data_IF_566276902360
#
_entry.id   IF_566276902360
#
_cell.length_a   1.000
_cell.length_b   1.000
_cell.length_c   1.000
_cell.angle_alpha   90.00
_cell.angle_beta   90.00
_cell.angle_gamma   90.00
#
_symmetry.space_group_name_H-M   'P 1'
#
loop_
_entity.id
_entity.type
_entity.pdbx_description
1 polymer ?
#
# COMPACT_ATOMS: atom_id res chain seq x y z
N UNK A 1 50.61 -8.32 -25.78
CA UNK A 1 50.22 -8.81 -23.93
C UNK A 1 49.00 -7.49 -23.44
N UNK A 2 48.27 -6.97 -24.14
CA UNK A 2 47.50 -6.43 -23.58
C UNK A 2 46.54 -6.58 -22.62
N UNK A 3 47.16 -5.75 -21.61
CA UNK A 3 46.40 -6.08 -19.96
C UNK A 3 44.70 -5.73 -20.11
N UNK A 4 43.73 -6.47 -19.64
CA UNK A 4 42.23 -6.26 -19.69
C UNK A 4 41.97 -5.49 -18.62
N UNK A 5 41.44 -4.08 -18.77
CA UNK A 5 40.68 -3.37 -17.74
C UNK A 5 39.49 -3.83 -17.49
N UNK A 6 39.27 -4.87 -16.54
CA UNK A 6 37.73 -5.00 -16.03
C UNK A 6 37.64 -4.00 -14.97
N UNK A 7 36.75 -3.30 -15.47
CA UNK A 7 36.01 -2.25 -15.00
C UNK A 7 35.24 -3.23 -13.07
N UNK A 8 35.73 -2.47 -12.32
CA UNK A 8 34.87 -3.17 -11.38
C UNK A 8 33.27 -2.25 -10.90
N UNK A 9 32.04 -3.24 -11.05
CA UNK A 9 30.66 -2.51 -11.30
C UNK A 9 30.65 -3.05 -9.87
N UNK A 10 30.67 -1.60 -9.38
CA UNK A 10 30.26 -0.90 -7.64
C UNK A 10 28.45 -1.39 -7.78
N UNK A 11 28.00 -2.83 -7.12
CA UNK A 11 27.05 -2.88 -6.86
C UNK A 11 26.53 -2.38 -5.83
N UNK A 12 25.50 -1.09 -5.86
CA UNK A 12 25.01 -1.00 -4.44
C UNK A 12 24.32 -1.63 -4.19
N UNK A 13 24.49 -2.23 -2.76
CA UNK A 13 23.76 -3.02 -2.19
C UNK A 13 22.53 -2.18 -1.55
N UNK A 14 21.56 -1.66 -1.65
CA UNK A 14 20.72 -1.20 -1.02
C UNK A 14 20.32 -1.47 0.44
N UNK A 15 21.29 -0.51 1.25
CA UNK A 15 21.02 -0.90 2.72
C UNK A 15 19.95 -0.28 3.11
N UNK A 16 19.30 -1.63 3.75
CA UNK A 16 17.83 -1.58 4.62
C UNK A 16 18.22 -0.67 5.99
N UNK A 17 16.97 0.11 4.99
CA UNK A 17 16.82 1.09 6.63
C UNK A 17 16.79 0.55 8.11
N UNK A 18 18.19 1.12 9.16
CA UNK A 18 18.14 0.43 10.21
C UNK A 18 17.22 1.94 11.60
N UNK A 19 16.27 2.14 11.45
CA UNK A 19 16.12 2.64 12.77
C UNK A 19 15.94 2.01 14.57
N UNK A 20 16.73 2.50 15.21
CA UNK A 20 17.09 2.52 16.44
C UNK A 20 16.88 3.24 17.38
N UNK A 21 15.04 3.84 17.36
CA UNK A 21 14.57 4.96 18.40
C UNK A 21 13.96 4.29 19.27
N UNK A 22 13.30 4.50 20.33
CA UNK A 22 12.74 3.70 20.90
C UNK A 22 11.19 3.08 20.82
N UNK A 23 10.53 3.46 19.83
CA UNK A 23 9.60 2.97 19.11
C UNK A 23 9.79 2.91 17.47
N UNK A 24 10.48 1.57 17.19
CA UNK A 24 10.69 1.18 16.24
C UNK A 24 9.42 1.22 15.14
N UNK A 25 8.77 1.79 13.90
CA UNK A 25 8.05 1.68 13.24
C UNK A 25 8.63 1.42 11.78
N UNK A 26 8.21 0.17 11.44
CA UNK A 26 8.94 -0.43 9.71
C UNK A 26 7.50 -0.41 8.98
N UNK A 27 7.96 0.27 7.82
CA UNK A 27 6.81 0.02 6.46
C UNK A 27 7.28 -1.68 5.85
N UNK A 28 6.68 -2.39 5.74
CA UNK A 28 6.44 -3.67 4.52
C UNK A 28 5.81 -3.93 3.62
N UNK A 29 5.78 -4.31 2.73
CA UNK A 29 5.09 -4.88 1.74
C UNK A 29 5.48 -6.19 1.51
N UNK A 30 4.44 -7.06 1.24
CA UNK A 30 4.14 -8.59 1.01
C UNK A 30 2.98 -8.52 0.05
N UNK A 31 3.60 -8.83 -1.27
CA UNK A 31 2.51 -9.64 -2.23
C UNK A 31 2.77 -10.92 -2.75
N UNK A 32 2.05 -11.88 -2.43
CA UNK A 32 1.92 -13.47 -2.61
C UNK A 32 0.77 -14.11 -3.07
N UNK A 33 1.22 -14.81 -3.77
CA UNK A 33 -0.22 -15.83 -4.43
C UNK A 33 -0.61 -16.85 -3.22
N UNK A 34 -2.06 -16.57 -2.35
CA UNK A 34 -2.27 -17.46 -1.25
C UNK A 34 -2.39 -19.15 -1.57
N UNK A 35 -2.52 -19.14 -2.84
CA UNK A 35 -2.92 -21.19 -3.56
C UNK A 35 -1.16 -21.74 -3.61
N UNK A 36 -0.33 -21.05 -4.48
CA UNK A 36 0.90 -21.20 -4.97
C UNK A 36 2.25 -20.55 -3.73
N UNK A 37 1.46 -19.73 -2.85
CA UNK A 37 2.78 -19.23 -2.21
C UNK A 37 3.59 -18.87 -2.12
N UNK A 38 3.60 -18.36 -3.78
CA UNK A 38 4.67 -17.39 -4.97
C UNK A 38 4.60 -16.17 -4.13
N UNK A 39 5.88 -15.51 -4.04
CA UNK A 39 6.12 -14.20 -3.49
C UNK A 39 6.78 -13.55 -4.32
N UNK A 40 5.56 -12.32 -5.01
CA UNK A 40 5.96 -11.40 -6.41
C UNK A 40 6.38 -10.32 -5.86
N UNK A 41 6.17 -9.71 -4.63
CA UNK A 41 7.13 -8.65 -3.89
C UNK A 41 7.00 -8.84 -2.07
N UNK A 42 8.33 -8.70 -1.48
CA UNK A 42 8.80 -8.75 -0.68
C UNK A 42 9.77 -7.42 -0.75
N UNK A 43 9.76 -6.73 0.48
CA UNK A 43 10.27 -5.01 0.30
C UNK A 43 10.03 -4.13 1.58
N UNK A 44 10.76 -3.34 2.10
CA UNK A 44 10.51 -2.33 2.77
C UNK A 44 9.38 -1.55 1.82
N UNK A 45 8.12 -0.85 2.83
CA UNK A 45 7.66 0.32 2.35
C UNK A 45 8.19 1.51 3.11
N UNK A 46 7.71 2.91 2.54
CA UNK A 46 8.17 3.82 3.14
C UNK A 46 6.88 4.24 4.33
N UNK A 47 7.14 4.99 5.10
CA UNK A 47 6.29 5.98 6.38
C UNK A 47 6.55 6.91 6.75
N UNK A 48 5.52 7.85 6.43
CA UNK A 48 5.58 8.77 7.15
C UNK A 48 5.59 9.16 8.74
N UNK A 49 6.38 9.24 9.06
CA UNK A 49 6.72 9.18 10.92
C UNK A 49 5.93 10.22 11.60
N UNK A 50 5.65 11.56 11.69
CA UNK A 50 5.21 12.07 11.94
C UNK A 50 3.29 12.35 11.58
N UNK A 51 2.91 11.97 10.76
CA UNK A 51 1.77 10.98 10.20
C UNK A 51 1.22 10.26 11.18
N UNK A 52 2.18 9.47 11.37
CA UNK A 52 1.60 7.91 12.28
C UNK A 52 1.88 8.08 13.26
N UNK A 53 2.57 8.98 14.46
CA UNK A 53 2.75 9.74 15.56
C UNK A 53 1.55 10.40 15.56
N UNK A 54 1.12 11.47 15.14
CA UNK A 54 -0.20 11.93 15.06
C UNK A 54 -1.44 10.96 15.14
N UNK A 55 -1.62 10.03 13.97
CA UNK A 55 -2.41 9.29 14.14
C UNK A 55 -2.91 8.07 15.35
N UNK A 56 -1.15 7.70 15.69
CA UNK A 56 -1.43 6.65 16.80
C UNK A 56 -2.09 7.80 18.58
N UNK A 57 -0.84 8.98 18.47
CA UNK A 57 -1.54 9.91 19.17
C UNK A 57 -3.23 10.36 19.59
N UNK A 58 -4.33 10.64 18.34
CA UNK A 58 -5.06 10.81 18.18
C UNK A 58 -6.10 9.64 18.54
N UNK A 59 -5.46 8.29 18.31
CA UNK A 59 -6.68 7.22 18.63
C UNK A 59 -6.04 6.94 19.53
N UNK A 60 -4.89 6.68 20.70
CA UNK A 60 -4.98 6.44 21.94
C UNK A 60 -5.66 7.41 22.88
N UNK A 61 -5.74 8.75 22.57
CA UNK A 61 -6.14 9.94 22.93
C UNK A 61 -7.70 10.00 22.79
N UNK A 62 -8.39 8.98 22.18
CA UNK A 62 -10.00 9.21 21.91
C UNK A 62 -10.09 10.40 21.22
N UNK A 63 -9.54 10.70 20.31
CA UNK A 63 -10.35 11.59 19.65
C UNK A 63 -10.79 11.02 18.46
N UNK A 64 -12.19 11.73 17.82
CA UNK A 64 -13.01 11.46 17.01
C UNK A 64 -12.08 10.97 15.13
N UNK A 65 -10.59 11.39 15.41
CA UNK A 65 -9.77 10.85 14.15
C UNK A 65 -8.36 10.33 14.78
N UNK A 66 -7.73 9.98 13.60
CA UNK A 66 -6.66 9.43 13.61
C UNK A 66 -6.46 7.48 13.94
N UNK A 67 -8.20 7.04 12.93
CA UNK A 67 -8.27 5.96 13.44
C UNK A 67 -8.28 5.33 11.94
N UNK A 68 -8.11 3.56 11.45
CA UNK A 68 -8.06 3.39 10.61
C UNK A 68 -9.59 3.42 10.07
N UNK A 69 -10.33 3.63 8.82
CA UNK A 69 -11.93 3.68 8.44
C UNK A 69 -12.24 3.20 7.04
N UNK A 70 -11.18 3.53 6.18
CA UNK A 70 -11.14 3.36 4.85
C UNK A 70 -9.76 2.92 4.01
N UNK A 71 -10.00 2.07 3.25
CA UNK A 71 -8.38 1.28 2.27
C UNK A 71 -9.22 2.65 0.68
N UNK A 72 -8.02 3.19 0.39
CA UNK A 72 -8.24 4.00 -0.47
C UNK A 72 -7.61 3.18 -1.98
N UNK A 73 -7.78 3.05 -2.46
CA UNK A 73 -7.36 2.64 -3.81
C UNK A 73 -7.53 3.79 -5.03
N UNK A 74 -6.19 4.33 -5.58
CA UNK A 74 -5.83 5.00 -6.58
C UNK A 74 -5.54 4.60 -7.78
N UNK A 75 -5.48 5.32 -8.85
CA UNK A 75 -5.01 4.99 -10.05
C UNK A 75 -3.58 4.56 -10.30
N UNK A 76 -2.73 4.51 -9.50
CA UNK A 76 -1.59 3.79 -9.04
C UNK A 76 -0.33 4.22 -9.74
N UNK A 77 0.47 4.27 -9.92
CA UNK A 77 1.47 4.77 -10.43
C UNK A 77 2.13 4.23 -12.05
N UNK A 78 1.28 3.57 -12.51
CA UNK A 78 1.11 2.63 -13.73
C UNK A 78 0.31 3.48 -14.91
N UNK A 79 0.68 3.95 -16.03
CA UNK A 79 -0.22 4.34 -17.06
C UNK A 79 0.12 3.31 -18.46
N UNK A 80 -0.26 3.27 -19.31
CA UNK A 80 -0.27 2.39 -20.44
C UNK A 80 -0.11 3.05 -21.70
N UNK A 81 0.75 3.45 -22.34
CA UNK A 81 0.15 4.26 -24.02
C UNK A 81 -0.19 3.44 -24.67
N UNK A 82 -0.77 4.33 -26.03
CA UNK A 82 -1.59 3.79 -27.11
C UNK A 82 -0.54 2.48 -27.95
N UNK A 83 0.63 2.44 -27.33
CA UNK A 83 1.42 1.77 -28.19
C UNK A 83 1.96 0.23 -27.65
N UNK A 84 1.04 0.46 -25.92
CA UNK A 84 1.28 -0.95 -24.95
C UNK A 84 2.35 -0.61 -24.39
N UNK A 85 3.11 0.68 -23.94
CA UNK A 85 4.64 0.83 -23.14
C UNK A 85 4.37 1.39 -22.23
N UNK A 86 4.19 0.25 -21.17
CA UNK A 86 3.75 0.67 -19.66
C UNK A 86 4.92 1.35 -18.89
N UNK A 87 4.40 2.46 -18.53
CA UNK A 87 5.08 3.27 -17.74
C UNK A 87 4.92 3.74 -16.28
N UNK A 88 5.89 3.11 -15.35
CA UNK A 88 5.68 2.98 -13.85
C UNK A 88 6.24 4.69 -13.54
N UNK A 89 5.58 5.58 -13.08
CA UNK A 89 5.73 6.73 -12.52
C UNK A 89 5.98 6.64 -11.22
N UNK A 90 6.93 7.21 -11.05
CA UNK A 90 7.58 7.06 -9.74
C UNK A 90 6.51 8.23 -8.32
N UNK A 91 6.01 7.80 -7.10
CA UNK A 91 5.91 8.62 -6.16
C UNK A 91 5.99 9.90 -6.50
N UNK A 92 4.67 11.11 -6.83
CA UNK A 92 4.93 12.08 -6.75
C UNK A 92 3.93 12.61 -5.82
N UNK A 93 4.21 13.01 -4.07
CA UNK A 93 3.68 12.88 -2.93
C UNK A 93 3.78 14.63 -2.77
N UNK A 94 4.40 14.90 -3.77
CA UNK A 94 4.96 16.95 -3.44
C UNK A 94 4.73 17.59 -4.65
N UNK A 95 3.59 18.19 -5.10
CA UNK A 95 2.74 19.36 -6.01
C UNK A 95 1.33 19.37 -6.16
N UNK A 96 1.25 20.46 -6.60
CA UNK A 96 -0.24 20.98 -7.27
C UNK A 96 -0.94 19.71 -8.10
N UNK A 97 -0.10 19.31 -9.23
CA UNK A 97 -0.44 18.13 -9.82
C UNK A 97 -0.22 16.68 -9.69
N UNK A 98 -0.09 16.32 -8.18
CA UNK A 98 0.23 15.08 -8.09
C UNK A 98 -1.63 14.51 -8.16
N UNK A 99 -1.61 14.07 -9.54
CA UNK A 99 -2.85 13.48 -10.12
C UNK A 99 -2.58 12.04 -10.05
N UNK A 100 -1.26 11.49 -9.51
CA UNK A 100 -0.09 10.28 -9.18
C UNK A 100 -0.55 9.86 -7.68
N UNK A 101 -1.66 8.79 -7.27
CA UNK A 101 -1.97 8.42 -6.09
C UNK A 101 -3.47 8.85 -5.56
N UNK A 102 -4.03 9.53 -6.70
CA UNK A 102 -5.32 9.91 -6.54
C UNK A 102 -6.24 8.79 -6.30
N UNK A 103 -7.33 9.68 -4.84
CA UNK A 103 -7.96 8.26 -4.50
C UNK A 103 -9.09 8.38 -5.60
N UNK A 104 -9.50 7.03 -6.72
CA UNK A 104 -10.26 7.50 -7.69
C UNK A 104 -11.34 6.18 -6.85
N UNK A 105 -10.96 4.71 -6.07
CA UNK A 105 -12.14 4.19 -5.57
C UNK A 105 -11.65 4.18 -3.98
N UNK A 106 -12.34 3.99 -2.86
CA UNK A 106 -12.51 3.52 -1.71
C UNK A 106 -13.51 2.56 -1.14
N UNK A 107 -12.88 1.63 -0.01
CA UNK A 107 -13.87 0.49 0.34
C UNK A 107 -13.79 0.76 2.07
N UNK A 108 -14.78 1.33 2.75
CA UNK A 108 -14.90 1.97 3.94
C UNK A 108 -14.99 0.11 4.63
N UNK A 109 -13.75 0.06 5.85
CA UNK A 109 -13.34 -0.94 6.47
C UNK A 109 -13.88 -0.90 7.99
N UNK A 110 -14.25 -0.18 8.56
CA UNK A 110 -14.88 0.56 9.84
C UNK A 110 -15.82 -0.31 10.13
N UNK A 111 -16.20 -1.40 10.76
CA UNK A 111 -17.23 -2.09 10.87
C UNK A 111 -18.13 -1.26 11.86
N UNK A 112 -17.74 -0.24 12.62
CA UNK A 112 -18.97 0.36 13.57
C UNK A 112 -19.66 2.01 12.49
N UNK A 113 -18.48 1.99 10.90
CA UNK A 113 -19.39 3.04 10.55
C UNK A 113 -20.56 2.94 9.50
N UNK A 114 -21.66 3.66 9.50
CA UNK A 114 -22.90 3.90 8.77
C UNK A 114 -22.58 3.20 7.22
N UNK A 115 -21.68 3.70 6.93
CA UNK A 115 -21.32 4.12 5.24
C UNK A 115 -20.42 2.54 4.97
N UNK A 116 -20.06 2.00 6.00
CA UNK A 116 -20.00 0.48 5.63
C UNK A 116 -21.04 -0.51 4.88
N UNK A 117 -20.90 -0.57 3.96
CA UNK A 117 -22.04 -1.29 3.21
C UNK A 117 -21.80 -2.64 3.18
N UNK A 118 -20.83 -3.48 3.51
CA UNK A 118 -21.01 -4.92 3.10
C UNK A 118 -19.48 -5.24 4.74
N UNK A 119 -19.79 -4.84 5.31
CA UNK A 119 -19.33 -5.29 7.20
C UNK A 119 -18.86 -6.71 7.16
N UNK A 120 -19.19 -8.01 6.14
CA UNK A 120 -18.92 -9.17 6.02
C UNK A 120 -17.44 -9.09 5.11
N UNK A 121 -16.94 -8.76 4.42
CA UNK A 121 -16.31 -8.58 3.66
C UNK A 121 -15.22 -7.62 3.89
N UNK A 122 -15.68 -6.69 4.29
CA UNK A 122 -14.84 -5.11 4.24
C UNK A 122 -15.11 -5.06 5.84
N UNK A 123 -14.00 -5.35 6.77
CA UNK A 123 -14.17 -5.00 7.88
C UNK A 123 -12.78 -4.81 8.73
N UNK A 124 -12.80 -4.82 10.22
CA UNK A 124 -11.43 -4.62 10.84
C UNK A 124 -11.54 -5.33 12.23
N UNK A 125 -10.80 -6.63 12.68
CA UNK A 125 -10.62 -7.05 13.38
C UNK A 125 -9.33 -6.70 14.48
N UNK A 126 -9.40 -6.89 15.85
CA UNK A 126 -8.56 -6.54 16.97
C UNK A 126 -8.26 -8.85 17.12
N UNK A 127 -6.99 -9.11 16.74
CA UNK A 127 -6.70 -10.35 16.92
C UNK A 127 -5.30 -10.18 18.24
N UNK A 128 -5.90 -10.68 18.97
CA UNK A 128 -4.45 -10.85 20.44
C UNK A 128 -4.72 -12.56 20.15
N UNK A 129 -3.18 -12.57 20.52
CA UNK A 129 -3.59 -14.57 21.55
C UNK A 129 -2.46 -13.79 22.67
N UNK A 130 -3.56 -14.65 23.57
CA UNK A 130 -2.97 -14.76 24.95
C UNK A 130 -1.37 -14.84 25.27
N UNK A 131 -0.39 -14.03 26.04
CA UNK A 131 0.73 -14.23 26.41
C UNK A 131 1.63 -13.90 24.99
N UNK A 132 1.16 -13.38 24.19
CA UNK A 132 1.71 -12.52 22.77
C UNK A 132 2.05 -11.15 23.47
N UNK A 133 3.17 -11.10 22.91
CA UNK A 133 3.41 -9.15 23.50
C UNK A 133 2.85 -8.44 22.16
N UNK A 134 2.62 -8.80 20.85
CA UNK A 134 1.93 -8.14 20.32
C UNK A 134 0.15 -8.50 19.63
N UNK A 135 -0.48 -7.20 19.42
CA UNK A 135 -2.05 -7.53 18.88
C UNK A 135 -2.36 -7.23 17.48
N UNK A 136 -2.91 -7.95 16.70
CA UNK A 136 -3.16 -7.49 15.10
C UNK A 136 -3.98 -7.01 15.23
N UNK A 137 -4.15 -5.86 14.19
CA UNK A 137 -5.14 -5.07 13.63
C UNK A 137 -5.19 -5.64 12.22
N UNK A 138 -6.39 -6.84 12.13
CA UNK A 138 -6.17 -7.31 10.76
C UNK A 138 -7.81 -6.37 9.74
N UNK A 139 -7.44 -5.74 8.85
CA UNK A 139 -8.16 -5.12 7.46
C UNK A 139 -8.37 -5.73 6.36
N UNK A 140 -9.14 -6.46 6.14
CA UNK A 140 -10.23 -6.77 4.91
C UNK A 140 -10.66 -5.76 4.27
N UNK A 141 -10.72 -6.02 2.88
CA UNK A 141 -11.14 -5.67 2.16
C UNK A 141 -11.34 -6.74 0.74
N UNK A 142 -12.65 -6.64 0.48
CA UNK A 142 -12.91 -7.66 -1.20
C UNK A 142 -13.06 -6.39 -2.63
N UNK A 143 -12.02 -6.96 -3.36
CA UNK A 143 -12.22 -5.89 -4.78
C UNK A 143 -13.02 -7.17 -5.25
N UNK A 144 -14.56 -6.87 -5.72
CA UNK A 144 -14.94 -7.67 -6.74
C UNK A 144 -14.52 -7.38 -8.00
N UNK A 145 -14.60 -8.48 -9.34
CA UNK A 145 -14.81 -7.87 -10.43
C UNK A 145 -15.92 -6.78 -11.03
N UNK A 146 -15.65 -6.28 -11.35
CA UNK A 146 -15.94 -4.77 -11.76
C UNK A 146 -17.00 -3.88 -10.83
N UNK A 147 -15.50 -3.91 -10.36
CA UNK A 147 -15.86 -2.96 -8.51
C UNK A 147 -14.95 -1.66 -9.05
N UNK A 148 -14.85 -0.65 -8.84
CA UNK A 148 -16.21 0.29 -8.60
C UNK A 148 -17.55 0.04 -9.89
N UNK A 149 -18.97 0.19 -9.63
CA UNK A 149 -19.82 -0.10 -10.67
C UNK A 149 -19.35 1.18 -12.10
N UNK A 150 -18.86 0.07 -12.75
CA UNK A 150 -18.78 1.13 -14.08
C UNK A 150 -17.43 0.80 -14.68
N UNK A 151 -16.59 0.10 -13.71
CA UNK A 151 -15.65 -0.16 -13.97
C UNK A 151 -15.41 -1.57 -14.88
N UNK A 152 -14.67 -1.33 -16.32
CA UNK A 152 -14.71 -3.00 -16.75
C UNK A 152 -13.32 -3.84 -15.88
N UNK A 153 -14.23 -5.18 -16.28
CA UNK A 153 -13.33 -6.09 -15.18
C UNK A 153 -12.75 -6.36 -16.10
N UNK A 154 -12.10 -6.34 -17.03
CA UNK A 154 -10.82 -6.49 -17.91
C UNK A 154 -10.42 -4.92 -18.37
N UNK A 155 -9.07 -4.81 -18.27
CA UNK A 155 -8.65 -3.49 -19.06
C UNK A 155 -7.66 -3.86 -20.34
N UNK A 156 -9.33 -4.43 -21.46
CA UNK A 156 -8.95 -4.54 -22.54
C UNK A 156 -9.06 -3.02 -23.47
N UNK A 157 -8.56 -2.25 -22.66
CA UNK A 157 -8.64 -0.40 -23.33
C UNK A 157 -8.17 -0.42 -24.62
N UNK A 158 -8.89 -0.43 -25.55
CA UNK A 158 -7.63 -0.28 -26.77
C UNK A 158 -8.06 1.30 -27.02
N UNK A 159 -8.54 1.99 -26.55
CA UNK A 159 -8.56 3.75 -26.28
C UNK A 159 -7.57 3.92 -25.51
N UNK A 160 -6.89 4.01 -25.81
CA UNK A 160 -5.72 5.33 -25.07
C UNK A 160 -6.15 6.64 -25.92
N UNK A 161 -6.61 7.38 -24.80
CA UNK A 161 -6.96 8.82 -25.05
C UNK A 161 -5.41 9.73 -24.58
#
# INVERSE_FOLDING_TARGET
MTEDNKQNEHKEETQKPRDHSGVMMTGHIKIFDPETGEVIVDKSNAIHYENMSQSLANSLANKTTGFVHEMAFGNGGTSVDPTGIITYLTPNSTGTNSTLYNQTYYKVIDDNSSTNKDTTRNKMEVRHTAGNKYTDIVCTCTLDYGEPTGQAAFDNTTNFN
#
